data_IF_068638857179
#
_entry.id   IF_068638857179
#
_cell.length_a   1.000
_cell.length_b   1.000
_cell.length_c   1.000
_cell.angle_alpha   90.00
_cell.angle_beta   90.00
_cell.angle_gamma   90.00
#
_symmetry.space_group_name_H-M   'P 1'
#
loop_
_entity.id
_entity.type
_entity.pdbx_description
1 polymer ?
#
# COMPACT_ATOMS: atom_id res chain seq x y z
N UNK A 1 75.29 -40.38 10.94
CA UNK A 1 74.10 -39.40 11.45
C UNK A 1 73.53 -38.63 10.54
N UNK A 2 72.41 -39.09 10.12
CA UNK A 2 71.45 -38.13 9.29
C UNK A 2 70.25 -37.30 9.80
N UNK A 3 70.85 -35.80 9.57
CA UNK A 3 69.75 -34.91 10.32
C UNK A 3 68.23 -34.97 9.65
N UNK A 4 67.38 -35.77 10.24
CA UNK A 4 66.20 -35.55 9.81
C UNK A 4 65.24 -34.27 10.16
N UNK A 5 65.25 -33.58 8.70
CA UNK A 5 64.63 -32.08 8.96
C UNK A 5 63.24 -31.90 9.11
N UNK A 6 62.84 -31.63 10.11
CA UNK A 6 61.22 -31.30 10.30
C UNK A 6 60.89 -30.21 9.07
N UNK A 7 60.11 -30.59 8.33
CA UNK A 7 59.00 -29.80 7.45
C UNK A 7 57.93 -29.71 8.26
N UNK A 8 58.14 -28.11 8.75
CA UNK A 8 57.03 -27.50 9.51
C UNK A 8 55.89 -27.07 8.31
N UNK A 9 54.59 -28.53 8.77
CA UNK A 9 53.69 -28.46 8.09
C UNK A 9 52.94 -27.05 8.92
N UNK A 10 52.58 -26.24 8.31
CA UNK A 10 52.01 -25.12 8.35
C UNK A 10 50.36 -25.18 8.51
N UNK A 11 49.75 -25.58 9.70
CA UNK A 11 48.64 -25.98 9.84
C UNK A 11 47.80 -24.69 9.23
N UNK A 12 46.96 -25.12 7.88
CA UNK A 12 46.09 -23.74 7.12
C UNK A 12 45.07 -23.80 8.52
N UNK A 13 45.21 -23.32 9.19
CA UNK A 13 43.59 -22.42 10.16
C UNK A 13 42.75 -21.57 9.37
N UNK A 14 41.66 -22.60 8.67
CA UNK A 14 40.85 -22.29 7.83
C UNK A 14 40.23 -21.18 8.38
N UNK A 15 39.99 -19.87 8.71
CA UNK A 15 38.95 -18.79 8.30
C UNK A 15 38.18 -18.30 7.57
N UNK A 16 36.92 -18.36 8.27
CA UNK A 16 36.04 -17.81 6.81
C UNK A 16 35.72 -16.73 6.20
N UNK A 17 36.48 -15.59 7.56
CA UNK A 17 36.35 -13.98 7.29
C UNK A 17 37.82 -13.75 7.07
N UNK A 18 38.31 -13.03 6.49
CA UNK A 18 39.62 -11.78 6.65
C UNK A 18 39.36 -11.21 7.61
N UNK A 19 40.43 -10.57 8.22
CA UNK A 19 40.57 -9.46 9.54
C UNK A 19 39.86 -8.30 9.06
N UNK A 20 39.85 -7.98 8.02
CA UNK A 20 39.01 -6.74 7.41
C UNK A 20 37.64 -6.84 7.45
N UNK A 21 37.00 -8.16 7.08
CA UNK A 21 35.59 -8.44 7.13
C UNK A 21 34.95 -8.88 8.67
N UNK A 22 36.07 -9.09 9.48
CA UNK A 22 35.23 -9.29 10.95
C UNK A 22 35.56 -7.55 11.22
N UNK A 23 36.33 -6.80 10.81
CA UNK A 23 36.15 -5.45 11.66
C UNK A 23 34.88 -4.61 11.07
N UNK A 24 34.61 -5.03 9.77
CA UNK A 24 33.38 -4.28 9.09
C UNK A 24 32.21 -4.94 10.12
N UNK A 25 32.06 -6.42 9.53
CA UNK A 25 31.02 -7.21 10.64
C UNK A 25 30.62 -6.31 12.03
N UNK A 26 31.65 -5.91 12.96
CA UNK A 26 31.96 -6.08 13.89
C UNK A 26 31.43 -4.28 14.42
N UNK A 27 31.58 -3.48 13.32
CA UNK A 27 31.64 -2.11 13.27
C UNK A 27 30.08 -2.32 12.83
N UNK A 28 29.29 -2.97 11.57
CA UNK A 28 27.90 -2.68 11.52
C UNK A 28 27.25 -3.35 13.12
N UNK A 29 27.74 -4.39 13.34
CA UNK A 29 26.94 -5.02 14.83
C UNK A 29 26.68 -3.88 16.24
N UNK A 30 28.14 -3.24 16.29
CA UNK A 30 28.23 -2.14 17.14
C UNK A 30 27.24 -0.39 16.57
N UNK A 31 27.33 -0.46 15.58
CA UNK A 31 26.22 0.75 14.92
C UNK A 31 25.04 0.24 15.13
N UNK A 32 24.68 -1.09 15.17
CA UNK A 32 23.08 -1.50 15.22
C UNK A 32 22.93 -1.44 16.41
N UNK A 33 23.68 -2.02 17.20
CA UNK A 33 23.45 -2.25 18.88
C UNK A 33 23.27 -0.50 19.25
N UNK A 34 24.36 0.08 18.90
CA UNK A 34 24.14 1.66 19.37
C UNK A 34 22.97 2.33 18.63
N UNK A 35 22.49 2.02 17.19
CA UNK A 35 21.09 2.77 17.39
C UNK A 35 19.85 2.61 17.88
N UNK A 36 20.21 0.70 18.41
CA UNK A 36 18.88 0.36 19.41
C UNK A 36 19.05 1.11 20.55
N UNK A 37 20.32 1.27 20.99
CA UNK A 37 20.38 1.97 22.55
C UNK A 37 19.73 2.98 22.41
N UNK A 38 20.27 4.22 21.43
CA UNK A 38 20.15 5.60 21.36
C UNK A 38 18.73 5.63 20.85
N UNK A 39 18.04 4.90 20.50
CA UNK A 39 16.30 4.30 20.03
C UNK A 39 15.65 4.19 21.42
N UNK A 40 16.14 3.35 22.16
CA UNK A 40 15.80 2.99 23.09
C UNK A 40 15.64 4.07 24.30
N UNK A 41 16.73 4.95 24.11
CA UNK A 41 16.55 5.90 25.44
C UNK A 41 16.09 7.50 25.21
N UNK A 42 15.94 7.79 23.73
CA UNK A 42 14.70 8.70 22.87
C UNK A 42 13.39 8.39 23.31
N UNK A 43 12.89 7.14 23.18
CA UNK A 43 11.65 6.38 23.44
C UNK A 43 11.21 6.62 25.14
N UNK A 44 11.01 8.00 25.49
CA UNK A 44 10.12 7.99 27.02
C UNK A 44 9.41 6.90 26.94
N UNK A 45 9.62 5.87 27.68
CA UNK A 45 8.52 4.46 27.74
C UNK A 45 8.14 4.41 29.22
N UNK A 46 7.26 5.12 29.91
CA UNK A 46 6.86 5.29 31.32
C UNK A 46 6.32 3.97 31.49
N UNK A 47 7.29 3.20 32.54
CA UNK A 47 6.97 1.63 32.78
C UNK A 47 5.37 1.47 33.23
N UNK A 48 4.85 2.88 34.35
CA UNK A 48 3.95 3.01 34.85
C UNK A 48 2.54 2.30 33.85
N UNK A 49 2.37 3.24 32.78
CA UNK A 49 1.58 2.72 31.71
C UNK A 49 1.59 1.58 31.56
N UNK A 50 2.44 0.61 30.88
CA UNK A 50 2.71 -0.74 30.40
C UNK A 50 2.12 -1.83 31.73
N UNK A 51 2.03 -0.66 33.07
CA UNK A 51 1.24 -2.21 34.10
C UNK A 51 0.25 -1.67 34.28
N UNK A 52 -0.20 -0.63 33.88
CA UNK A 52 -1.86 -0.04 34.20
C UNK A 52 -2.41 -0.97 32.77
N UNK A 53 -1.98 -1.04 31.63
CA UNK A 53 -2.47 -1.28 30.49
C UNK A 53 -3.90 -2.39 30.28
N UNK A 54 -3.36 -3.41 30.92
CA UNK A 54 -3.80 -4.70 31.21
C UNK A 54 -5.47 -4.21 31.62
N UNK A 55 -5.27 -3.27 32.93
CA UNK A 55 -7.13 -2.84 33.28
C UNK A 55 -7.48 -1.79 32.62
N UNK A 56 -6.73 -0.67 31.70
CA UNK A 56 -7.48 0.25 30.99
C UNK A 56 -7.82 -0.15 29.97
N UNK A 57 -7.32 -1.37 29.15
CA UNK A 57 -7.72 -1.98 28.14
C UNK A 57 -9.26 -2.87 28.57
N UNK A 58 -8.97 -3.62 29.94
CA UNK A 58 -9.99 -4.45 30.44
C UNK A 58 -11.42 -3.12 30.92
N UNK A 59 -11.14 -2.08 31.16
CA UNK A 59 -12.47 -0.53 31.43
C UNK A 59 -12.95 -0.33 29.97
N UNK A 60 -12.03 -0.09 29.25
CA UNK A 60 -12.34 0.07 27.53
C UNK A 60 -13.18 -0.59 27.33
N UNK A 61 -12.90 -1.68 26.63
CA UNK A 61 -13.87 -3.00 26.78
C UNK A 61 -15.04 -3.34 27.20
N UNK A 62 -14.89 -3.09 28.86
CA UNK A 62 -16.40 -3.11 29.08
C UNK A 62 -17.31 -2.16 28.81
N UNK A 63 -16.66 -0.39 28.38
CA UNK A 63 -17.70 0.44 27.90
C UNK A 63 -18.02 0.39 26.66
N UNK A 64 -17.32 -0.31 25.74
CA UNK A 64 -17.92 -0.74 24.70
C UNK A 64 -18.68 -1.69 24.74
N UNK A 65 -19.34 -2.06 25.70
CA UNK A 65 -20.39 -3.53 25.47
C UNK A 65 -21.40 -3.22 26.48
N UNK A 66 -22.61 -3.31 26.17
CA UNK A 66 -23.67 -3.69 24.59
C UNK A 66 -22.95 -2.78 23.84
N UNK A 67 -22.92 -3.53 22.65
CA UNK A 67 -23.14 -2.71 21.10
C UNK A 67 -24.20 -2.05 20.71
N UNK A 68 -24.26 -0.79 20.50
CA UNK A 68 -25.53 -0.35 20.13
C UNK A 68 -25.60 -0.50 18.57
N UNK A 69 -26.40 -2.06 18.21
CA UNK A 69 -26.92 -2.33 17.18
C UNK A 69 -28.33 -1.00 16.95
N UNK A 70 -28.96 -0.51 17.28
CA UNK A 70 -29.54 0.00 17.27
C UNK A 70 -29.61 1.37 16.37
N UNK A 71 -28.43 1.64 16.32
CA UNK A 71 -27.86 3.39 16.26
C UNK A 71 -27.44 2.81 14.47
N UNK A 72 -27.15 1.34 14.24
CA UNK A 72 -26.73 1.36 12.62
C UNK A 72 -27.64 1.94 11.33
N UNK A 73 -28.98 1.61 11.45
CA UNK A 73 -29.43 2.54 10.16
C UNK A 73 -29.39 3.68 10.25
N UNK A 74 -29.24 4.51 11.44
CA UNK A 74 -29.40 6.08 11.65
C UNK A 74 -27.94 6.56 11.71
N UNK A 75 -26.87 6.13 11.86
CA UNK A 75 -25.71 7.19 11.76
C UNK A 75 -24.87 6.38 10.95
N UNK A 76 -24.91 4.76 11.27
CA UNK A 76 -23.75 4.09 10.28
C UNK A 76 -23.75 3.45 9.29
N UNK A 77 -24.93 3.50 8.66
CA UNK A 77 -25.50 2.75 7.53
C UNK A 77 -24.67 3.64 6.06
N UNK A 78 -25.45 4.80 6.29
CA UNK A 78 -25.34 5.87 5.05
C UNK A 78 -23.54 6.15 4.87
N UNK A 79 -23.32 6.54 6.02
CA UNK A 79 -21.46 6.72 6.18
C UNK A 79 -20.49 5.76 5.65
N UNK A 80 -21.29 3.74 6.14
CA UNK A 80 -20.46 2.83 5.05
C UNK A 80 -20.66 2.68 4.10
N UNK A 81 -21.95 3.21 3.39
CA UNK A 81 -22.28 3.14 1.61
C UNK A 81 -20.94 4.40 1.12
N UNK A 82 -21.10 5.63 2.18
CA UNK A 82 -20.35 6.67 1.51
C UNK A 82 -18.69 6.32 1.28
N UNK A 83 -18.19 5.55 2.44
CA UNK A 83 -16.86 4.77 2.19
C UNK A 83 -17.02 3.87 0.54
N UNK A 84 -17.37 2.82 0.95
CA UNK A 84 -17.55 2.37 0.08
C UNK A 84 -17.89 2.76 -1.37
N UNK A 85 -18.79 3.83 -1.83
CA UNK A 85 -18.22 4.84 -2.94
C UNK A 85 -16.95 5.73 -3.32
N UNK A 86 -16.74 6.23 -2.08
CA UNK A 86 -15.40 6.73 -2.19
C UNK A 86 -14.08 5.83 -2.66
N UNK A 87 -14.21 4.63 -1.98
CA UNK A 87 -13.06 3.39 -2.10
C UNK A 87 -13.21 2.97 -3.78
N UNK A 88 -14.51 3.05 -4.44
CA UNK A 88 -14.74 2.25 -5.62
C UNK A 88 -14.76 3.52 -7.01
N UNK A 89 -15.02 4.89 -6.75
CA UNK A 89 -14.56 5.92 -7.17
C UNK A 89 -13.60 6.30 -7.44
N UNK A 90 -12.78 6.43 -6.48
CA UNK A 90 -11.29 6.82 -6.19
C UNK A 90 -10.62 5.70 -6.80
N UNK A 91 -10.97 4.26 -7.02
CA UNK A 91 -10.07 3.50 -7.56
C UNK A 91 -10.21 3.31 -9.18
N UNK A 92 -11.79 3.63 -9.41
CA UNK A 92 -11.99 4.14 -10.81
C UNK A 92 -11.37 5.37 -11.35
N UNK A 93 -11.47 6.33 -10.89
CA UNK A 93 -10.45 7.31 -11.10
C UNK A 93 -9.15 7.72 -11.23
N UNK A 94 -8.68 6.48 -10.53
CA UNK A 94 -6.71 5.89 -10.19
C UNK A 94 -7.09 5.68 -12.01
N UNK A 95 -7.52 4.47 -12.39
CA UNK A 95 -7.21 3.20 -13.38
C UNK A 95 -7.24 4.41 -14.83
N UNK A 96 -8.07 4.73 -14.68
CA UNK A 96 -8.45 5.42 -15.74
C UNK A 96 -7.16 7.26 -16.02
N UNK A 97 -6.50 7.78 -14.61
CA UNK A 97 -5.55 8.44 -15.10
C UNK A 97 -4.77 7.66 -14.93
N UNK A 98 -4.44 6.38 -14.63
CA UNK A 98 -3.12 5.74 -14.39
C UNK A 98 -2.70 4.80 -15.76
N UNK A 99 -3.78 4.21 -16.60
CA UNK A 99 -3.45 3.65 -17.87
C UNK A 99 -2.80 4.80 -18.90
N UNK A 100 -2.66 5.84 -18.93
CA UNK A 100 -2.20 7.01 -20.01
C UNK A 100 -0.59 6.73 -19.42
N UNK A 101 -0.39 7.30 -17.74
CA UNK A 101 1.00 7.11 -17.35
C UNK A 101 1.59 6.24 -17.25
N UNK A 102 1.04 4.78 -17.21
CA UNK A 102 1.66 3.85 -17.23
C UNK A 102 2.08 3.42 -18.74
N UNK A 103 1.46 3.51 -19.57
CA UNK A 103 1.82 3.40 -20.77
C UNK A 103 3.40 4.71 -21.02
N UNK A 104 2.73 5.54 -20.72
CA UNK A 104 4.58 6.66 -21.20
C UNK A 104 5.57 6.30 -19.99
N UNK A 105 5.01 5.40 -19.05
CA UNK A 105 6.29 4.98 -17.41
C UNK A 105 7.21 3.56 -18.51
N UNK A 106 6.45 2.61 -19.43
CA UNK A 106 7.07 1.80 -19.86
C UNK A 106 7.93 1.91 -21.25
N UNK A 107 9.37 0.98 -20.49
CA UNK A 107 10.24 1.43 -21.57
C UNK A 107 10.33 1.14 -23.13
N UNK A 108 9.83 -0.40 -23.50
CA UNK A 108 9.64 -0.62 -24.63
C UNK A 108 8.52 -0.12 -25.72
N UNK A 109 7.78 0.76 -25.25
CA UNK A 109 6.42 1.44 -25.60
C UNK A 109 7.06 3.00 -26.36
N UNK A 110 7.71 3.41 -25.53
CA UNK A 110 8.43 5.05 -25.47
C UNK A 110 9.54 5.27 -25.90
N UNK A 111 10.34 5.39 -26.78
CA UNK A 111 11.59 5.75 -27.06
C UNK A 111 12.70 6.90 -26.31
N UNK A 112 11.71 7.65 -25.76
CA UNK A 112 12.52 8.83 -25.71
C UNK A 112 11.84 8.92 -24.25
N UNK A 113 13.52 8.92 -23.59
CA UNK A 113 14.19 8.46 -22.34
C UNK A 113 13.35 9.80 -21.31
N UNK A 114 13.70 10.95 -21.61
CA UNK A 114 13.12 12.54 -20.64
C UNK A 114 11.38 11.80 -20.80
N UNK A 115 10.92 11.57 -21.34
CA UNK A 115 9.13 10.99 -21.24
C UNK A 115 9.33 10.17 -20.47
N UNK A 116 9.82 8.83 -20.39
CA UNK A 116 9.64 8.00 -19.59
C UNK A 116 9.82 8.04 -18.03
N UNK A 117 11.15 8.91 -18.06
CA UNK A 117 11.82 9.29 -16.92
C UNK A 117 10.41 10.23 -15.93
N UNK A 118 9.88 11.36 -16.79
CA UNK A 118 9.00 12.01 -16.43
C UNK A 118 7.68 11.33 -15.75
N UNK A 119 7.43 10.40 -16.64
CA UNK A 119 6.05 9.58 -16.14
C UNK A 119 7.13 8.81 -15.21
N UNK A 120 7.91 8.24 -14.89
CA UNK A 120 8.24 7.44 -13.68
C UNK A 120 8.15 8.66 -12.64
N UNK A 121 8.66 9.89 -12.62
CA UNK A 121 8.63 10.85 -11.54
C UNK A 121 6.94 11.07 -11.16
N UNK A 122 5.94 11.04 -11.78
CA UNK A 122 4.78 11.65 -11.54
C UNK A 122 4.56 9.97 -10.88
N UNK A 123 4.54 8.93 -11.03
CA UNK A 123 4.44 7.25 -10.22
C UNK A 123 4.70 7.46 -8.76
N UNK A 124 6.40 7.90 -8.81
CA UNK A 124 6.98 7.55 -7.11
C UNK A 124 6.66 8.71 -6.43
N UNK A 125 5.84 10.05 -7.30
CA UNK A 125 5.87 11.37 -6.23
C UNK A 125 4.12 10.80 -5.26
N UNK A 126 3.44 10.41 -6.56
CA UNK A 126 1.82 10.23 -6.38
C UNK A 126 1.90 8.95 -5.11
N UNK A 127 2.87 8.30 -5.41
CA UNK A 127 2.79 7.19 -4.31
C UNK A 127 3.51 7.02 -2.96
N UNK A 128 4.45 8.12 -2.81
CA UNK A 128 5.56 8.31 -1.86
C UNK A 128 4.98 8.93 -0.82
N UNK A 129 3.54 9.63 -0.90
CA UNK A 129 3.41 10.73 0.12
C UNK A 129 1.97 9.59 0.18
N UNK A 130 1.90 9.14 1.91
CA UNK A 130 0.43 8.78 2.43
C UNK A 130 -0.70 9.26 1.95
N UNK A 131 -1.74 8.51 1.86
CA UNK A 131 -2.98 9.02 1.77
C UNK A 131 -4.17 9.67 2.40
N UNK A 132 -3.06 10.06 3.81
CA UNK A 132 -3.73 10.61 5.04
C UNK A 132 -2.99 12.33 4.54
N UNK A 133 -2.20 12.08 3.99
CA UNK A 133 -1.28 13.65 4.01
C UNK A 133 -2.33 14.00 2.89
N UNK A 134 -2.41 13.28 1.52
CA UNK A 134 -3.26 13.85 0.18
C UNK A 134 -4.61 14.06 0.87
N UNK A 135 -5.21 13.35 1.62
CA UNK A 135 -6.44 13.78 2.40
C UNK A 135 -6.75 14.78 3.17
N UNK A 136 -5.51 15.84 3.63
CA UNK A 136 -5.71 16.51 4.36
C UNK A 136 -5.58 17.66 3.60
N UNK A 137 -4.60 17.69 2.86
CA UNK A 137 -4.29 18.55 1.37
C UNK A 137 -6.03 19.12 0.83
N UNK A 138 -6.61 18.28 0.37
CA UNK A 138 -8.03 17.96 -0.42
C UNK A 138 -9.36 18.11 0.38
N UNK A 139 -9.21 18.29 1.64
CA UNK A 139 -9.85 18.63 2.52
C UNK A 139 -9.84 20.04 2.66
N UNK A 140 -8.23 20.36 3.14
CA UNK A 140 -8.29 21.91 3.07
C UNK A 140 -8.32 22.67 1.44
N UNK A 141 -8.71 22.24 0.38
CA UNK A 141 -8.76 22.64 -0.80
C UNK A 141 -9.97 22.96 -0.89
N UNK A 142 -10.83 21.26 -1.08
CA UNK A 142 -11.94 21.38 -1.63
C UNK A 142 -13.54 21.12 -0.38
N UNK A 143 -12.80 21.61 0.83
CA UNK A 143 -13.62 21.04 2.39
C UNK A 143 -13.88 19.99 2.77
N UNK A 144 -14.33 19.76 3.50
CA UNK A 144 -14.50 18.10 4.20
C UNK A 144 -15.77 17.29 3.24
N UNK A 145 -15.47 16.05 3.29
CA UNK A 145 -16.28 15.48 2.49
C UNK A 145 -15.63 14.38 1.30
N UNK A 146 -16.69 13.79 0.95
CA UNK A 146 -16.69 12.21 0.15
C UNK A 146 -15.57 12.54 -1.21
N UNK A 147 -15.56 14.02 -1.73
CA UNK A 147 -15.11 14.32 -2.93
C UNK A 147 -13.43 14.40 -2.30
N UNK A 148 -13.16 15.11 -1.25
CA UNK A 148 -11.87 14.92 -0.46
C UNK A 148 -11.21 13.27 -0.72
N UNK A 149 -11.75 12.73 0.34
CA UNK A 149 -11.56 11.16 -0.04
C UNK A 149 -11.44 10.51 -1.10
N UNK A 150 -12.16 10.40 -2.04
CA UNK A 150 -12.18 10.59 -3.56
C UNK A 150 -10.82 10.34 -4.27
N UNK A 151 -10.33 11.95 -3.97
CA UNK A 151 -9.28 12.69 -4.63
C UNK A 151 -7.98 11.94 -4.11
N UNK A 152 -8.02 11.63 -3.16
CA UNK A 152 -7.16 11.46 -2.51
C UNK A 152 -6.56 9.78 -2.50
N UNK A 153 -7.74 9.05 -2.36
CA UNK A 153 -7.33 7.53 -2.89
C UNK A 153 -6.87 7.99 -4.33
N UNK A 154 -7.75 8.61 -5.43
CA UNK A 154 -7.45 8.46 -6.54
C UNK A 154 -5.98 8.90 -6.72
N UNK A 155 -5.69 9.63 -6.03
CA UNK A 155 -3.78 10.51 -6.81
C UNK A 155 -2.95 9.50 -6.10
N UNK A 156 -3.30 9.14 -4.67
CA UNK A 156 -2.24 8.45 -4.60
C UNK A 156 -2.23 6.54 -5.37
N UNK A 157 -2.94 6.39 -6.00
CA UNK A 157 -3.44 4.96 -6.52
C UNK A 157 -2.76 4.89 -8.40
N UNK A 158 -3.35 6.04 -8.47
CA UNK A 158 -2.45 6.51 -9.66
C UNK A 158 -0.99 5.82 -9.56
N UNK A 159 -0.17 5.95 -8.07
CA UNK A 159 1.60 5.86 -8.70
C UNK A 159 1.52 4.33 -8.66
N UNK A 160 0.82 3.52 -8.08
CA UNK A 160 0.74 2.28 -8.05
C UNK A 160 0.00 1.15 -9.19
N UNK A 161 -0.69 1.98 -9.35
CA UNK A 161 -1.38 1.16 -10.42
C UNK A 161 -0.73 1.19 -11.78
N UNK A 162 -0.54 2.39 -11.96
CA UNK A 162 0.35 3.01 -13.39
C UNK A 162 1.62 2.16 -13.31
N UNK A 163 2.44 2.34 -12.45
CA UNK A 163 3.54 1.25 -12.20
C UNK A 163 3.58 -0.04 -12.36
N UNK A 164 2.84 -0.32 -11.76
CA UNK A 164 2.79 -2.35 -11.83
C UNK A 164 1.84 -2.47 -13.46
N UNK A 165 1.08 -1.98 -13.67
CA UNK A 165 0.43 -1.69 -14.94
C UNK A 165 1.75 -1.39 -16.19
N UNK A 166 2.89 -0.72 -16.11
CA UNK A 166 3.89 -0.63 -17.01
C UNK A 166 4.99 -1.45 -16.95
N UNK A 167 5.13 -2.03 -15.70
CA UNK A 167 5.64 -3.47 -15.80
C UNK A 167 5.22 -3.80 -16.24
N UNK A 168 3.85 -4.68 -16.20
CA UNK A 168 3.36 -5.66 -16.80
C UNK A 168 3.11 -5.64 -18.49
N UNK A 169 3.63 -4.38 -19.04
CA UNK A 169 3.78 -4.01 -20.42
C UNK A 169 4.87 -4.73 -20.81
N UNK A 170 5.92 -4.17 -19.98
CA UNK A 170 7.56 -4.37 -20.11
C UNK A 170 7.70 -5.87 -20.32
N UNK A 171 7.09 -6.73 -19.76
CA UNK A 171 7.23 -8.15 -19.47
C UNK A 171 6.50 -9.01 -20.22
N UNK A 172 5.49 -7.71 -21.48
CA UNK A 172 4.52 -8.68 -22.21
C UNK A 172 5.44 -9.46 -23.76
N UNK A 173 5.28 -10.84 -24.18
CA UNK A 173 5.75 -11.59 -24.50
C UNK A 173 6.20 -10.92 -25.96
N UNK A 174 7.18 -10.60 -26.73
CA UNK A 174 7.71 -9.79 -27.95
C UNK A 174 6.98 -10.82 -29.19
N UNK A 175 7.38 -11.62 -29.10
CA UNK A 175 6.92 -12.35 -30.27
C UNK A 175 5.78 -12.16 -31.18
N UNK A 176 4.17 -11.89 -30.52
CA UNK A 176 3.15 -11.51 -30.97
C UNK A 176 3.00 -9.94 -31.30
N UNK A 177 3.96 -8.95 -30.94
CA UNK A 177 4.30 -7.63 -31.41
C UNK A 177 5.18 -7.43 -32.13
N UNK A 178 5.92 -8.24 -32.38
CA UNK A 178 6.99 -8.77 -33.55
C UNK A 178 6.29 -8.56 -34.74
N UNK A 179 5.65 -9.71 -35.01
CA UNK A 179 5.24 -10.35 -35.66
C UNK A 179 3.81 -9.28 -36.32
N UNK A 180 3.08 -8.52 -35.36
CA UNK A 180 2.33 -7.82 -36.13
C UNK A 180 3.22 -6.54 -36.28
N UNK A 181 3.90 -6.40 -35.54
CA UNK A 181 5.24 -4.85 -36.50
C UNK A 181 5.65 -5.25 -37.74
N UNK A 182 6.35 -6.36 -38.11
CA UNK A 182 6.58 -7.14 -39.72
C UNK A 182 5.04 -7.11 -40.33
N UNK A 183 3.93 -7.35 -39.95
CA UNK A 183 2.91 -7.00 -41.13
C UNK A 183 2.59 -5.66 -41.18
N UNK A 184 3.39 -4.88 -40.18
CA UNK A 184 3.17 -3.22 -40.68
C UNK A 184 2.05 -2.50 -39.84
N UNK A 185 1.72 -2.77 -38.99
CA UNK A 185 0.63 -3.12 -37.93
C UNK A 185 0.57 -1.63 -37.53
N UNK A 186 -0.34 -0.86 -37.51
CA UNK A 186 -0.59 0.51 -36.70
C UNK A 186 0.05 0.24 -35.07
N UNK A 187 0.25 1.52 -34.55
CA UNK A 187 0.53 1.76 -32.81
C UNK A 187 -0.62 1.26 -32.63
N UNK A 188 -1.68 1.47 -32.49
CA UNK A 188 -3.08 1.20 -32.08
C UNK A 188 -3.83 -0.52 -32.21
N UNK A 189 -3.21 -0.90 -33.42
CA UNK A 189 -3.39 -2.49 -33.45
C UNK A 189 -2.35 -3.04 -32.66
N UNK A 190 -1.12 -2.92 -32.46
CA UNK A 190 -0.35 -3.59 -31.68
C UNK A 190 -0.76 -3.66 -30.46
N UNK A 191 -1.10 -2.47 -30.02
CA UNK A 191 -1.40 -2.52 -28.44
C UNK A 191 -2.53 -3.00 -28.26
N UNK A 192 -3.86 -3.21 -29.18
CA UNK A 192 -4.68 -3.82 -28.73
C UNK A 192 -4.68 -5.13 -29.20
N UNK A 193 -4.00 -5.52 -30.23
CA UNK A 193 -3.80 -7.20 -30.28
C UNK A 193 -2.37 -7.40 -29.61
N UNK A 194 -1.60 -7.05 -29.63
CA UNK A 194 0.05 -7.74 -28.97
C UNK A 194 -0.18 -7.66 -27.59
N UNK A 195 -0.24 -6.05 -26.88
CA UNK A 195 0.07 -5.79 -26.01
C UNK A 195 -1.42 -6.34 -24.92
N UNK A 196 -2.33 -5.53 -25.21
CA UNK A 196 -3.80 -5.66 -24.53
C UNK A 196 -4.15 -7.33 -24.08
N UNK A 197 -4.25 -8.16 -24.98
CA UNK A 197 -4.92 -9.27 -24.53
C UNK A 197 -3.82 -10.31 -23.72
N UNK A 198 -2.82 -10.05 -23.59
CA UNK A 198 -1.43 -10.22 -22.63
C UNK A 198 -1.52 -9.84 -20.98
N UNK A 199 -1.73 -8.41 -21.25
CA UNK A 199 -1.61 -7.59 -20.11
C UNK A 199 -2.85 -7.73 -18.93
N UNK A 200 -4.16 -7.60 -19.86
CA UNK A 200 -5.79 -7.58 -19.09
C UNK A 200 -5.88 -8.31 -18.08
N UNK A 201 -5.50 -9.60 -17.87
CA UNK A 201 -5.26 -10.54 -16.74
C UNK A 201 -4.46 -9.75 -15.70
N UNK A 202 -3.43 -9.27 -15.69
CA UNK A 202 -2.39 -8.10 -14.40
C UNK A 202 -3.14 -7.16 -14.33
N UNK A 203 -3.87 -6.84 -15.44
CA UNK A 203 -4.59 -5.32 -15.33
C UNK A 203 -5.63 -5.45 -14.20
N UNK A 204 -6.78 -6.28 -14.58
CA UNK A 204 -7.62 -6.61 -13.32
C UNK A 204 -7.33 -6.89 -12.02
N UNK A 205 -6.38 -7.93 -12.00
CA UNK A 205 -5.83 -8.08 -10.99
C UNK A 205 -5.34 -6.92 -9.51
N UNK A 206 -4.52 -5.96 -10.70
CA UNK A 206 -3.99 -5.11 -9.97
C UNK A 206 -4.87 -4.07 -9.37
N UNK A 207 -6.70 -4.02 -10.38
CA UNK A 207 -7.41 -2.91 -10.05
C UNK A 207 -8.25 -3.59 -9.20
N UNK A 208 -8.34 -4.95 -9.09
CA UNK A 208 -9.34 -5.51 -8.19
C UNK A 208 -8.38 -5.60 -5.94
N UNK A 209 -7.43 -5.97 -6.65
CA UNK A 209 -6.16 -5.49 -5.39
C UNK A 209 -6.22 -4.44 -4.83
N UNK A 210 -6.14 -3.04 -5.88
CA UNK A 210 -5.97 -1.73 -5.36
C UNK A 210 -7.51 -1.33 -5.30
N UNK A 211 -8.55 -1.99 -5.29
CA UNK A 211 -9.85 -1.63 -4.93
C UNK A 211 -10.26 -2.58 -3.17
N UNK A 212 -9.74 -3.58 -3.10
CA UNK A 212 -9.81 -3.20 -2.42
C UNK A 212 -8.95 -2.71 -0.77
N UNK A 213 -8.03 -2.30 -1.07
CA UNK A 213 -6.59 -1.60 -0.22
C UNK A 213 -7.47 -0.24 -0.29
N UNK A 214 -7.98 0.10 -1.34
CA UNK A 214 -8.91 1.50 -1.28
C UNK A 214 -9.82 1.51 -0.16
N UNK A 215 -10.45 0.15 -0.19
CA UNK A 215 -12.13 0.09 1.08
C UNK A 215 -11.51 0.19 2.38
N UNK A 216 -10.19 -0.09 2.78
CA UNK A 216 -9.62 -0.49 4.06
C UNK A 216 -9.21 1.27 4.47
N UNK A 217 -8.30 2.09 3.40
CA UNK A 217 -7.99 3.48 3.44
C UNK A 217 -8.94 4.37 3.98
N UNK A 218 -9.79 4.04 2.65
CA UNK A 218 -11.39 5.22 2.24
C UNK A 218 -11.85 5.09 4.08
N UNK A 219 -11.64 4.21 5.46
CA UNK A 219 -12.40 3.98 6.47
C UNK A 219 -11.58 4.93 7.53
N UNK A 220 -10.24 4.95 7.27
CA UNK A 220 -9.19 5.61 7.99
C UNK A 220 -8.98 7.09 7.36
N UNK A 221 -9.39 7.21 6.33
CA UNK A 221 -9.12 9.31 5.50
C UNK A 221 -10.72 10.11 6.21
N UNK A 222 -11.46 9.09 6.72
CA UNK A 222 -12.39 9.65 7.44
C UNK A 222 -11.98 10.78 8.43
N UNK A 223 -11.55 10.03 9.35
CA UNK A 223 -10.94 10.59 10.58
C UNK A 223 -10.24 12.16 10.57
N UNK A 224 -9.68 12.40 8.98
CA UNK A 224 -9.18 13.57 8.58
C UNK A 224 -10.02 14.59 8.18
N UNK A 225 -11.42 13.93 7.55
CA UNK A 225 -12.75 15.08 7.38
C UNK A 225 -13.01 14.56 6.24
N UNK A 226 -12.11 13.48 5.63
CA UNK A 226 -12.35 13.08 3.83
C UNK A 226 -13.54 11.76 3.85
N UNK A 227 -14.44 11.83 4.90
CA UNK A 227 -16.12 11.60 4.41
C UNK A 227 -15.87 10.48 4.37
N UNK A 228 -17.39 9.34 4.65
CA UNK A 228 -17.31 8.32 4.87
C UNK A 228 -17.29 8.21 6.69
N UNK A 229 -17.60 6.20 6.48
CA UNK A 229 -17.56 5.98 8.78
C UNK A 229 -16.51 6.51 9.22
N UNK A 230 -15.19 6.67 8.97
CA UNK A 230 -13.76 7.52 10.09
C UNK A 230 -14.52 8.72 9.96
N UNK A 231 -15.61 9.51 10.01
CA UNK A 231 -16.30 10.68 10.20
C UNK A 231 -17.09 9.98 11.70
N UNK A 232 -17.77 9.43 10.97
CA UNK A 232 -18.88 8.87 12.05
C UNK A 232 -17.91 7.96 13.63
N UNK A 233 -16.54 7.70 12.90
CA UNK A 233 -15.73 7.07 14.09
C UNK A 233 -15.26 8.28 15.03
N UNK A 234 -14.89 9.39 14.44
CA UNK A 234 -13.92 10.41 15.06
C UNK A 234 -15.01 10.73 15.38
N UNK A 235 -16.73 11.38 15.45
CA UNK A 235 -17.28 11.87 15.98
C UNK A 235 -17.42 11.31 17.31
N UNK A 236 -18.06 9.86 17.00
CA UNK A 236 -17.93 8.52 18.12
C UNK A 236 -17.09 8.67 19.27
N UNK A 237 -15.41 8.91 18.76
CA UNK A 237 -14.67 9.02 19.63
C UNK A 237 -14.83 10.45 20.35
N UNK A 238 -14.90 11.09 19.59
CA UNK A 238 -14.83 13.11 20.40
C UNK A 238 -15.73 12.85 21.65
N UNK A 239 -16.76 12.25 21.43
CA UNK A 239 -18.27 12.47 22.53
C UNK A 239 -18.11 10.82 23.20
N UNK A 240 -16.85 10.22 23.36
CA UNK A 240 -16.84 9.24 24.50
C UNK A 240 -18.01 8.17 24.03
N UNK A 241 -18.77 8.00 23.09
CA UNK A 241 -19.98 7.22 23.22
C UNK A 241 -18.81 5.72 22.20
N UNK A 242 -18.54 4.63 23.50
CA UNK A 242 -17.33 4.08 23.11
C UNK A 242 -18.21 2.67 22.81
N UNK A 243 -20.03 2.34 23.08
CA UNK A 243 -21.03 1.75 22.74
C UNK A 243 -21.17 1.49 21.17
N UNK A 244 -21.10 3.12 20.72
CA UNK A 244 -21.31 3.41 18.85
C UNK A 244 -19.76 3.07 18.47
N UNK A 245 -18.35 3.42 19.07
CA UNK A 245 -17.48 3.29 18.60
C UNK A 245 -17.51 1.84 18.21
N UNK A 246 -17.78 0.68 18.65
CA UNK A 246 -17.57 -0.87 18.59
C UNK A 246 -18.58 -1.44 18.21
N UNK A 247 -19.51 -0.81 17.38
CA UNK A 247 -20.25 -0.78 16.60
C UNK A 247 -19.70 -0.25 15.02
N UNK A 248 -19.24 0.84 15.05
CA UNK A 248 -18.54 1.06 13.93
C UNK A 248 -16.98 0.45 13.60
N UNK A 249 -16.48 -0.48 14.75
CA UNK A 249 -15.32 -1.30 14.46
C UNK A 249 -15.80 -2.28 13.84
N UNK A 250 -17.09 -2.57 14.14
CA UNK A 250 -17.38 -4.01 13.56
C UNK A 250 -18.00 -3.88 11.78
N UNK A 251 -18.63 -2.91 12.16
CA UNK A 251 -18.94 -2.81 10.67
C UNK A 251 -17.85 -2.44 9.57
N UNK A 252 -16.82 -1.52 10.32
CA UNK A 252 -15.27 -1.49 9.45
C UNK A 252 -15.08 -2.88 8.95
N UNK A 253 -14.87 -3.91 10.13
CA UNK A 253 -14.17 -4.95 9.95
C UNK A 253 -15.40 -6.39 8.91
N UNK A 254 -16.75 -5.98 9.09
CA UNK A 254 -17.62 -6.54 8.32
C UNK A 254 -17.41 -6.52 6.63
N UNK A 255 -17.19 -4.84 6.43
CA UNK A 255 -17.37 -4.33 5.23
C UNK A 255 -15.94 -5.16 4.46
N UNK A 256 -14.62 -4.55 4.82
CA UNK A 256 -13.17 -5.15 4.69
C UNK A 256 -13.24 -6.83 4.64
N UNK A 257 -13.82 -7.84 5.72
CA UNK A 257 -13.70 -9.18 4.72
C UNK A 257 -15.00 -9.34 3.95
N UNK A 258 -15.94 -8.60 3.61
CA UNK A 258 -16.16 -8.55 2.68
C UNK A 258 -16.14 -8.58 1.36
N UNK A 259 -15.08 -7.19 1.78
CA UNK A 259 -14.67 -6.88 -0.13
C UNK A 259 -13.23 -7.79 -0.48
N UNK A 260 -13.18 -8.28 0.77
CA UNK A 260 -11.56 -9.70 0.19
C UNK A 260 -12.07 -10.12 0.03
N UNK A 261 -13.50 -10.65 0.84
CA UNK A 261 -14.13 -12.22 -0.23
C UNK A 261 -14.81 -11.74 -1.39
N UNK A 262 -15.15 -10.57 -1.60
CA UNK A 262 -15.94 -10.32 -3.02
C UNK A 262 -14.44 -10.40 -4.30
N UNK A 263 -13.52 -9.25 -3.76
CA UNK A 263 -12.40 -9.18 -4.62
C UNK A 263 -11.68 -11.09 -4.40
N UNK A 264 -11.41 -12.19 -3.83
CA UNK A 264 -11.21 -13.30 -4.56
C UNK A 264 -12.45 -14.22 -5.39
N UNK A 265 -13.12 -14.03 -5.12
CA UNK A 265 -14.28 -14.66 -5.89
C UNK A 265 -13.84 -13.95 -7.02
N UNK A 266 -14.42 -12.68 -6.91
CA UNK A 266 -13.78 -12.40 -8.82
C UNK A 266 -12.89 -12.53 -9.30
N UNK A 267 -12.21 -12.52 -8.78
CA UNK A 267 -10.23 -12.97 -8.92
C UNK A 267 -10.16 -14.23 -9.50
N UNK A 268 -10.81 -15.61 -8.98
CA UNK A 268 -10.93 -16.61 -9.36
C UNK A 268 -12.12 -17.14 -11.01
N UNK A 269 -12.42 -16.07 -11.02
CA UNK A 269 -13.99 -16.03 -12.20
C UNK A 269 -12.78 -15.79 -13.60
N UNK A 270 -11.81 -14.57 -13.14
CA UNK A 270 -11.34 -13.79 -14.13
C UNK A 270 -9.89 -14.00 -14.58
N UNK A 271 -9.26 -14.81 -13.87
CA UNK A 271 -7.89 -15.40 -13.62
C UNK A 271 -7.92 -16.77 -13.78
#
# INVERSE_FOLDING_TARGET
MATVAHSGVSERIWRRFTPAQRLSRFLVYLVIVAAIVVSIQTIEVIPEFLADAPEQVADLLARMWPVDFAHYRVGVHDALMETIHIATLGTLLSLVLALPVGVLAARNLVPFAAINLAAKLVLVSSRSVNSLVWALLFVAIFGPGALAGTLAIAFRSIGFVGKLFGEALEEAQPGPIEALTAAGAPWASRMTFGYWPQVKPAFWSIALFRWDINVRESAVLGLVGAGGIGMALDAALNLFQWDRVALILVAILAVVILAEVAVTQVRRRIL
#
